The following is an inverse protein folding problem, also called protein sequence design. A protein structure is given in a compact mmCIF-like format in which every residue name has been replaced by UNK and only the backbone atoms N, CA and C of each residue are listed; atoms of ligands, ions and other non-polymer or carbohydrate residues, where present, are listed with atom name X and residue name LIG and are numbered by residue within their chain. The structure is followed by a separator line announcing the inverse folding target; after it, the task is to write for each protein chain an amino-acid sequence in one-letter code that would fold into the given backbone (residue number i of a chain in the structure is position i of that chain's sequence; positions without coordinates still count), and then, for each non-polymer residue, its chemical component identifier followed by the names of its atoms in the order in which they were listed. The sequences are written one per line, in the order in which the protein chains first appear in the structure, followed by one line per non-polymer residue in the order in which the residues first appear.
data_IF_310780559677
#
_entry.id   IF_310780559677
#
_cell.length_a   1.000
_cell.length_b   1.000
_cell.length_c   1.000
_cell.angle_alpha   90.00
_cell.angle_beta   90.00
_cell.angle_gamma   90.00
#
_symmetry.space_group_name_H-M   'P 1'
#
loop_
_entity.id
_entity.type
_entity.pdbx_description
1 polymer ?
#
# COMPACT_ATOMS: atom_id res chain seq x y z
N UNK A 1 22.91 -22.26 3.55
CA UNK A 1 22.39 -22.69 2.03
C UNK A 1 22.92 -21.77 0.56
N UNK A 2 23.85 -20.72 1.35
CA UNK A 2 24.17 -19.92 0.09
C UNK A 2 25.25 -20.87 -1.63
N UNK A 3 24.53 -20.61 -2.82
CA UNK A 3 25.31 -21.35 -3.30
C UNK A 3 24.92 -22.63 -4.20
N UNK A 4 24.06 -23.57 -2.83
CA UNK A 4 23.23 -24.67 -3.33
C UNK A 4 22.15 -24.40 -3.92
N UNK A 5 21.88 -25.50 -4.86
CA UNK A 5 20.88 -25.69 -5.97
C UNK A 5 19.78 -26.25 -5.83
N UNK A 6 18.80 -25.94 -4.72
CA UNK A 6 17.64 -26.57 -4.22
C UNK A 6 17.11 -26.95 -5.67
N UNK A 7 15.90 -28.07 -5.59
CA UNK A 7 15.19 -28.67 -6.38
C UNK A 7 16.00 -29.32 -7.83
N UNK A 8 17.46 -28.65 -8.01
CA UNK A 8 17.95 -28.37 -9.23
C UNK A 8 17.62 -27.02 -9.82
N UNK A 9 16.62 -26.14 -9.53
CA UNK A 9 15.92 -25.05 -9.88
C UNK A 9 15.87 -23.58 -10.05
N UNK A 10 16.98 -23.64 -7.97
CA UNK A 10 17.14 -22.63 -7.36
C UNK A 10 18.22 -22.42 -6.76
N UNK A 11 19.16 -21.17 -7.36
CA UNK A 11 20.11 -20.94 -6.99
C UNK A 11 20.04 -20.34 -5.17
N UNK A 12 20.78 -20.35 -4.67
CA UNK A 12 20.40 -19.82 -3.00
C UNK A 12 21.86 -18.60 -3.12
N UNK A 13 21.56 -17.23 -2.96
CA UNK A 13 22.11 -16.02 -3.63
C UNK A 13 22.42 -15.59 -1.96
N UNK A 14 21.21 -15.59 -0.88
CA UNK A 14 21.76 -14.74 0.27
C UNK A 14 20.54 -15.09 1.01
N UNK A 15 20.61 -15.25 2.49
CA UNK A 15 20.22 -15.40 3.59
C UNK A 15 19.29 -14.22 4.20
N UNK A 16 18.14 -14.36 3.83
CA UNK A 16 17.58 -12.72 4.39
C UNK A 16 16.80 -12.47 5.77
N UNK A 17 17.32 -13.82 5.95
CA UNK A 17 16.59 -14.14 7.29
C UNK A 17 16.88 -15.38 8.28
N UNK A 18 16.65 -15.09 9.39
CA UNK A 18 16.46 -16.70 10.51
C UNK A 18 15.76 -16.21 11.76
N UNK A 19 14.78 -17.49 12.30
CA UNK A 19 13.84 -17.18 13.80
C UNK A 19 13.72 -18.73 14.16
N UNK A 20 12.53 -18.76 14.91
CA UNK A 20 12.68 -20.46 15.35
C UNK A 20 11.40 -21.01 14.66
N UNK A 21 10.93 -20.32 13.65
CA UNK A 21 10.25 -21.02 12.48
C UNK A 21 10.62 -21.41 11.24
N UNK A 22 11.76 -21.02 10.99
CA UNK A 22 12.19 -21.32 10.09
C UNK A 22 13.75 -20.14 9.43
N UNK A 23 13.76 -20.24 7.95
CA UNK A 23 14.94 -19.59 7.64
C UNK A 23 15.16 -19.16 5.88
N UNK A 24 14.58 -17.61 5.56
CA UNK A 24 14.39 -16.73 4.45
C UNK A 24 15.43 -16.48 3.85
N UNK A 25 15.61 -17.08 2.55
CA UNK A 25 16.87 -17.02 1.44
C UNK A 25 15.95 -16.32 0.25
N UNK A 26 17.29 -15.41 -0.67
CA UNK A 26 17.24 -15.08 -1.82
C UNK A 26 17.88 -16.04 -2.66
N UNK A 27 16.69 -16.09 -3.59
CA UNK A 27 17.53 -17.16 -4.68
C UNK A 27 16.93 -16.65 -6.13
N UNK A 28 17.79 -17.09 -7.38
CA UNK A 28 17.71 -17.31 -8.45
C UNK A 28 17.73 -18.37 -9.61
N UNK A 29 16.75 -18.86 -10.24
CA UNK A 29 16.81 -20.15 -11.51
C UNK A 29 18.21 -19.89 -12.21
N UNK A 30 18.77 -21.06 -12.32
CA UNK A 30 20.40 -21.01 -12.34
C UNK A 30 20.74 -20.32 -13.35
N UNK A 31 20.39 -21.33 -14.93
CA UNK A 31 20.76 -20.50 -16.03
C UNK A 31 19.96 -21.00 -16.74
N UNK A 32 19.33 -21.56 -17.88
CA UNK A 32 20.10 -20.12 -18.94
C UNK A 32 19.56 -19.58 -19.93
N UNK A 33 17.87 -19.25 -19.37
CA UNK A 33 17.29 -18.64 -20.25
C UNK A 33 18.11 -17.09 -20.45
N UNK A 34 18.17 -15.91 -21.87
CA UNK A 34 18.76 -14.76 -22.42
C UNK A 34 17.68 -13.50 -22.09
N UNK A 35 17.28 -14.16 -20.85
CA UNK A 35 16.85 -13.13 -20.28
C UNK A 35 17.05 -12.09 -18.84
N UNK A 36 17.56 -10.64 -19.31
CA UNK A 36 17.95 -10.15 -18.15
C UNK A 36 16.72 -9.48 -17.91
N UNK A 37 16.41 -8.93 -16.63
CA UNK A 37 17.20 -9.04 -15.36
C UNK A 37 16.33 -11.00 -15.16
N UNK A 38 17.38 -11.42 -14.29
CA UNK A 38 17.81 -12.79 -13.86
C UNK A 38 16.04 -12.93 -12.67
N UNK A 39 15.16 -13.84 -12.91
CA UNK A 39 13.91 -13.92 -12.36
C UNK A 39 14.49 -14.54 -10.92
N UNK A 40 14.09 -13.56 -9.99
CA UNK A 40 14.06 -13.53 -8.35
C UNK A 40 12.89 -14.46 -7.83
N UNK A 41 13.22 -15.39 -6.83
CA UNK A 41 12.40 -15.56 -5.96
C UNK A 41 13.00 -15.61 -4.38
N UNK A 42 11.81 -15.92 -3.46
CA UNK A 42 11.56 -15.83 -2.12
C UNK A 42 11.70 -17.29 -1.43
N UNK A 43 12.79 -17.84 -0.95
CA UNK A 43 12.88 -19.57 -0.60
C UNK A 43 12.81 -19.59 1.41
N UNK A 44 11.39 -19.95 1.40
CA UNK A 44 11.92 -20.19 2.93
C UNK A 44 11.32 -21.90 3.26
N UNK A 45 12.44 -22.30 3.92
CA UNK A 45 12.48 -23.00 4.88
C UNK A 45 12.10 -23.12 6.02
N UNK A 46 11.20 -24.37 6.56
CA UNK A 46 10.34 -24.44 7.55
C UNK A 46 11.35 -25.34 8.77
N UNK A 47 12.21 -24.83 9.19
CA UNK A 47 12.85 -25.50 9.93
C UNK A 47 11.93 -26.15 11.67
N UNK A 48 12.21 -27.43 11.64
CA UNK A 48 11.81 -28.05 12.82
C UNK A 48 12.71 -29.40 13.58
N UNK A 49 12.03 -29.77 14.98
CA UNK A 49 12.96 -30.45 15.61
C UNK A 49 12.72 -31.76 15.15
N UNK A 50 11.76 -32.29 14.67
CA UNK A 50 11.64 -33.67 14.45
C UNK A 50 11.02 -33.42 12.14
N UNK A 51 11.47 -34.94 11.91
CA UNK A 51 11.21 -34.72 10.35
C UNK A 51 9.55 -35.04 10.30
N UNK A 52 8.64 -34.36 9.54
CA UNK A 52 7.54 -33.95 9.29
C UNK A 52 6.64 -35.31 9.19
N UNK A 53 5.80 -35.57 9.59
CA UNK A 53 4.64 -36.79 9.21
C UNK A 53 3.98 -36.82 8.36
N UNK A 54 3.11 -37.36 8.22
CA UNK A 54 2.11 -37.45 6.86
C UNK A 54 1.02 -36.31 6.57
N UNK A 55 0.26 -36.35 8.54
CA UNK A 55 -0.77 -35.37 8.79
C UNK A 55 -0.05 -33.54 8.97
N UNK A 56 1.16 -33.72 8.82
CA UNK A 56 2.42 -32.63 8.97
C UNK A 56 2.26 -32.17 7.33
N UNK A 57 2.50 -33.16 6.37
CA UNK A 57 2.79 -32.16 5.21
C UNK A 57 1.19 -32.23 4.54
N UNK A 58 0.29 -32.86 4.50
CA UNK A 58 -0.97 -32.48 4.22
C UNK A 58 -1.55 -31.54 4.73
N UNK A 59 -1.08 -30.76 6.08
CA UNK A 59 -1.58 -29.37 6.21
C UNK A 59 -0.52 -28.41 5.72
N UNK A 60 0.70 -28.91 5.48
CA UNK A 60 1.36 -28.02 4.64
C UNK A 60 0.72 -27.67 3.40
N UNK A 61 0.63 -28.98 2.41
CA UNK A 61 0.35 -28.31 0.88
C UNK A 61 -1.10 -27.77 1.31
N UNK A 62 -2.28 -27.68 2.53
CA UNK A 62 -3.41 -27.42 2.07
C UNK A 62 -3.42 -25.96 2.58
N UNK A 63 -2.24 -25.68 3.34
CA UNK A 63 -2.04 -24.02 3.83
C UNK A 63 -1.10 -23.32 2.25
N UNK A 64 -0.18 -24.18 1.70
CA UNK A 64 0.48 -23.78 0.60
C UNK A 64 -0.84 -23.19 -0.44
N UNK A 65 -1.76 -24.39 -0.55
CA UNK A 65 -2.58 -24.43 -2.14
C UNK A 65 -3.44 -23.01 -1.53
N UNK A 66 -4.15 -22.77 -0.46
CA UNK A 66 -4.62 -21.43 -0.17
C UNK A 66 -3.87 -20.13 -0.59
N UNK A 67 -2.07 -20.12 -0.34
CA UNK A 67 -1.97 -18.95 -0.22
C UNK A 67 -1.23 -18.98 -2.11
N UNK A 68 -1.42 -19.97 -2.77
CA UNK A 68 -1.47 -20.03 -4.15
C UNK A 68 -2.42 -19.36 -4.62
N UNK A 69 -3.53 -19.68 -4.27
CA UNK A 69 -4.92 -19.02 -4.52
C UNK A 69 -4.62 -17.47 -4.60
N UNK A 70 -4.72 -17.10 -3.28
CA UNK A 70 -4.49 -15.51 -2.61
C UNK A 70 -3.74 -14.97 -3.53
N UNK A 71 -2.20 -15.42 -3.88
CA UNK A 71 -1.68 -14.75 -4.57
C UNK A 71 -1.57 -13.93 -5.98
N UNK A 72 -2.64 -15.54 -6.65
CA UNK A 72 -3.11 -15.39 -7.99
C UNK A 72 -4.10 -14.49 -8.58
N UNK A 73 -4.95 -14.66 -7.05
CA UNK A 73 -5.91 -13.28 -7.35
C UNK A 73 -5.43 -11.88 -6.56
N UNK A 74 -4.73 -11.57 -6.18
CA UNK A 74 -4.48 -10.42 -5.50
C UNK A 74 -3.31 -9.68 -5.31
N UNK A 75 -2.62 -9.04 -6.17
CA UNK A 75 -1.32 -8.07 -6.50
C UNK A 75 -0.48 -7.62 -5.48
N UNK A 76 -1.40 -7.31 -3.99
CA UNK A 76 -0.41 -6.99 -3.08
C UNK A 76 -0.70 -8.27 -2.00
N UNK A 77 -0.43 -9.37 -2.26
CA UNK A 77 -0.31 -10.63 -1.92
C UNK A 77 0.56 -11.37 -2.77
N UNK A 78 2.36 -11.89 -2.26
CA UNK A 78 3.05 -12.71 -2.83
C UNK A 78 2.89 -13.83 -3.90
N UNK A 79 2.64 -13.84 -5.53
CA UNK A 79 2.37 -15.22 -5.62
C UNK A 79 3.35 -16.20 -4.84
N UNK A 80 3.06 -17.45 -4.98
CA UNK A 80 3.75 -18.79 -4.77
C UNK A 80 3.60 -19.75 -5.65
N UNK A 81 5.03 -19.33 -6.17
CA UNK A 81 5.60 -20.38 -7.25
C UNK A 81 5.71 -21.89 -7.47
N UNK A 82 6.10 -21.91 -6.17
CA UNK A 82 6.42 -23.81 -5.95
C UNK A 82 6.37 -23.79 -3.92
N UNK A 83 5.94 -24.97 -3.74
CA UNK A 83 6.13 -25.94 -2.82
C UNK A 83 6.36 -27.48 -2.78
N UNK A 84 7.44 -27.46 -1.86
CA UNK A 84 8.34 -29.31 -2.03
C UNK A 84 8.57 -29.36 -0.55
N UNK A 85 8.77 -30.58 -0.84
CA UNK A 85 10.04 -31.33 0.37
C UNK A 85 11.01 -31.49 0.03
N UNK A 86 12.28 -31.58 0.40
CA UNK A 86 13.67 -32.08 0.04
C UNK A 86 14.41 -32.12 0.90
N UNK A 87 14.98 -33.33 0.94
CA UNK A 87 16.12 -33.71 2.25
C UNK A 87 15.09 -33.81 3.94
N UNK A 88 13.89 -34.01 3.83
CA UNK A 88 12.93 -34.13 4.88
C UNK A 88 12.08 -32.75 5.44
N UNK A 89 13.13 -31.49 4.95
CA UNK A 89 12.52 -30.22 5.01
C UNK A 89 11.52 -30.04 4.19
N UNK A 90 10.61 -28.76 4.83
CA UNK A 90 9.55 -28.37 3.89
C UNK A 90 9.88 -26.83 3.22
N UNK A 91 9.78 -26.42 2.00
CA UNK A 91 10.60 -25.54 1.43
C UNK A 91 8.83 -24.65 0.65
N UNK A 92 9.10 -23.46 0.70
CA UNK A 92 7.89 -22.53 0.00
C UNK A 92 8.94 -21.47 -0.87
N UNK A 93 8.14 -21.48 -2.79
CA UNK A 93 8.76 -19.99 -3.12
C UNK A 93 8.11 -19.65 -3.66
N UNK A 94 8.20 -18.43 -3.12
CA UNK A 94 7.38 -17.20 -3.25
C UNK A 94 7.73 -16.02 -4.49
N UNK A 95 7.36 -14.93 -4.67
CA UNK A 95 7.54 -13.54 -5.44
C UNK A 95 8.78 -13.00 -4.65
N UNK A 96 9.57 -12.43 -5.69
CA UNK A 96 10.54 -11.68 -4.69
C UNK A 96 10.07 -10.29 -5.07
N UNK A 97 9.39 -9.27 -3.63
CA UNK A 97 8.89 -7.88 -3.72
C UNK A 97 10.16 -7.23 -3.53
N UNK A 98 10.39 -6.82 -4.86
CA UNK A 98 11.95 -5.73 -4.69
C UNK A 98 11.09 -4.18 -3.92
N UNK A 99 11.48 -3.97 -2.60
CA UNK A 99 10.83 -2.97 -1.72
C UNK A 99 11.80 -2.86 -0.84
N UNK A 100 10.94 -2.54 0.27
CA UNK A 100 11.44 -2.19 1.99
C UNK A 100 9.78 -2.63 2.89
N UNK A 101 10.87 -2.86 4.05
CA UNK A 101 9.51 -3.39 4.86
C UNK A 101 9.03 -1.99 5.61
N UNK A 102 7.98 -1.61 6.32
CA UNK A 102 7.53 -0.61 6.60
C UNK A 102 7.72 -0.42 8.20
N UNK A 103 9.09 -1.30 8.79
CA UNK A 103 9.83 -0.90 10.09
C UNK A 103 11.09 0.65 9.64
N UNK A 104 11.34 0.47 8.28
CA UNK A 104 12.31 1.24 7.63
C UNK A 104 11.53 2.86 7.81
N UNK A 105 10.14 2.82 7.47
CA UNK A 105 8.98 3.58 7.43
C UNK A 105 8.67 4.25 8.98
N UNK A 106 8.58 3.45 9.45
CA UNK A 106 8.01 3.55 10.94
C UNK A 106 8.89 3.19 11.88
N UNK A 107 9.75 4.69 11.93
CA UNK A 107 10.96 4.66 12.75
C UNK A 107 10.60 5.11 14.48
N UNK A 108 11.27 4.40 15.65
CA UNK A 108 11.05 4.89 16.54
C UNK A 108 11.34 6.48 17.05
N UNK A 109 10.46 6.67 17.50
CA UNK A 109 10.64 8.20 17.87
C UNK A 109 9.97 9.62 16.67
N UNK A 110 9.58 8.76 15.52
CA UNK A 110 9.47 9.64 14.26
C UNK A 110 7.96 9.32 14.53
N UNK A 111 7.64 10.49 14.86
CA UNK A 111 5.52 10.11 14.73
C UNK A 111 5.39 10.34 13.15
N UNK A 112 4.46 9.69 12.61
CA UNK A 112 3.14 10.06 11.39
C UNK A 112 2.45 11.27 11.27
N UNK A 113 1.87 11.39 10.64
CA UNK A 113 0.89 11.89 10.64
C UNK A 113 -0.47 10.98 10.66
N UNK A 114 -1.32 11.94 11.27
CA UNK A 114 -3.18 11.53 11.06
C UNK A 114 -3.47 11.00 9.64
N UNK A 115 -2.79 11.93 8.52
CA UNK A 115 -3.07 11.50 7.39
C UNK A 115 -2.14 9.89 6.16
N UNK A 116 -1.26 10.34 7.27
CA UNK A 116 -0.18 9.30 6.62
C UNK A 116 -0.94 7.74 7.60
N UNK A 117 -1.36 7.46 8.32
CA UNK A 117 -1.74 6.69 8.98
C UNK A 117 -3.32 6.60 8.68
N UNK A 118 -3.93 7.33 8.12
CA UNK A 118 -5.17 7.30 7.82
C UNK A 118 -5.18 6.19 6.66
N UNK A 119 -4.00 6.87 5.37
CA UNK A 119 -3.37 6.29 4.20
C UNK A 119 -2.69 5.07 4.68
N UNK A 120 -2.26 4.38 5.55
CA UNK A 120 -1.72 3.36 6.08
C UNK A 120 -2.78 2.01 6.39
N UNK A 121 -3.81 2.16 6.91
CA UNK A 121 -5.18 1.57 7.61
C UNK A 121 -6.08 1.51 5.89
N UNK A 122 -6.19 2.57 5.59
CA UNK A 122 -6.70 2.42 4.13
C UNK A 122 -6.21 1.19 3.06
N UNK A 123 -4.72 1.05 2.87
CA UNK A 123 -4.13 0.21 2.38
C UNK A 123 -4.06 -1.00 2.39
N UNK A 124 -3.63 -1.29 3.90
CA UNK A 124 -4.09 -2.95 4.19
C UNK A 124 -5.37 -3.14 4.68
N UNK A 125 -5.99 -2.25 4.98
CA UNK A 125 -7.78 -2.76 5.42
C UNK A 125 -8.14 -3.12 4.54
N UNK A 126 -7.80 -3.15 2.82
CA UNK A 126 -8.31 -3.47 1.93
C UNK A 126 -7.42 -4.78 0.94
N UNK A 127 -6.55 -4.77 1.62
CA UNK A 127 -5.88 -6.07 1.48
C UNK A 127 -6.78 -7.70 2.60
N UNK A 128 -6.35 -6.90 4.05
CA UNK A 128 -7.22 -7.86 4.69
C UNK A 128 -8.61 -8.04 4.23
N UNK A 129 -9.49 -7.10 3.62
CA UNK A 129 -10.99 -7.94 3.47
C UNK A 129 -10.10 -8.60 2.31
N UNK A 130 -9.61 -8.42 1.50
CA UNK A 130 -10.07 -10.01 0.59
C UNK A 130 -9.37 -11.37 1.05
N UNK A 131 -8.27 -11.14 2.27
CA UNK A 131 -7.64 -11.91 2.56
C UNK A 131 -9.10 -12.78 4.01
N UNK A 132 -9.77 -11.78 4.23
CA UNK A 132 -10.70 -12.43 5.33
C UNK A 132 -12.14 -12.91 4.80
N UNK A 133 -12.67 -12.20 3.36
CA UNK A 133 -13.20 -12.73 2.73
C UNK A 133 -13.36 -14.35 2.31
N UNK A 134 -11.88 -14.43 1.86
CA UNK A 134 -11.45 -16.09 1.73
C UNK A 134 -11.56 -17.12 2.99
N UNK A 135 -11.94 -16.44 4.53
CA UNK A 135 -11.66 -17.15 5.78
C UNK A 135 -10.34 -17.50 6.01
N UNK A 136 -9.25 -16.73 5.63
CA UNK A 136 -7.74 -16.78 5.77
C UNK A 136 -7.54 -15.74 7.00
N UNK A 137 -6.43 -15.70 8.02
CA UNK A 137 -6.19 -14.70 8.92
C UNK A 137 -4.76 -15.34 9.18
N UNK A 138 -4.13 -13.86 8.86
CA UNK A 138 -2.51 -13.42 8.50
C UNK A 138 -1.42 -13.72 9.70
N UNK A 139 -2.31 -13.52 10.89
CA UNK A 139 -1.94 -13.69 12.07
C UNK A 139 -0.31 -13.39 12.72
N UNK A 140 0.41 -12.35 12.01
CA UNK A 140 1.73 -11.48 12.07
C UNK A 140 1.74 -10.33 11.45
N UNK A 141 0.48 -9.57 11.23
CA UNK A 141 0.81 -8.07 11.09
C UNK A 141 1.21 -6.84 12.09
N UNK A 142 2.65 -6.88 11.18
CA UNK A 142 3.28 -5.85 12.18
C UNK A 142 4.47 -4.92 10.67
N UNK A 143 4.81 -3.97 11.24
CA UNK A 143 5.85 -3.49 10.04
C UNK A 143 7.14 -4.04 9.29
N UNK A 144 7.55 -4.97 9.71
CA UNK A 144 8.70 -5.92 9.08
C UNK A 144 7.81 -6.71 8.09
N UNK A 145 6.48 -7.49 8.34
CA UNK A 145 5.93 -7.83 7.15
C UNK A 145 4.72 -7.11 6.25
N UNK A 146 5.12 -6.06 6.09
CA UNK A 146 4.57 -5.41 5.25
C UNK A 146 5.35 -4.30 4.08
N UNK A 147 5.16 -5.13 3.33
CA UNK A 147 6.87 -4.25 1.93
C UNK A 147 5.80 -3.15 1.46
N UNK A 148 6.54 -1.96 1.24
CA UNK A 148 6.45 -1.37 0.21
C UNK A 148 7.11 -1.40 -0.97
N UNK A 149 6.35 -2.09 -2.16
CA UNK A 149 7.30 -1.95 -3.08
C UNK A 149 7.25 -1.07 -4.15
N UNK A 150 8.76 -1.29 -5.09
CA UNK A 150 9.11 0.21 -5.36
C UNK A 150 8.48 0.33 -6.84
N UNK A 151 7.89 -0.56 -7.19
CA UNK A 151 7.63 0.08 -8.42
C UNK A 151 6.18 0.60 -8.81
N UNK A 152 4.75 0.41 -7.76
CA UNK A 152 3.58 1.12 -7.73
C UNK A 152 3.51 1.85 -6.59
N UNK A 153 4.56 1.17 -5.38
CA UNK A 153 4.26 2.46 -4.12
C UNK A 153 3.43 1.85 -3.06
N UNK A 154 2.92 0.58 -3.52
CA UNK A 154 1.88 -0.26 -2.77
C UNK A 154 2.58 -1.04 -1.48
N UNK A 155 1.53 -1.48 -0.24
CA UNK A 155 1.86 -1.87 0.55
C UNK A 155 1.95 -3.61 -0.30
N UNK A 156 2.26 -4.38 0.25
CA UNK A 156 2.15 -5.71 -0.24
C UNK A 156 2.48 -6.85 1.37
N UNK A 157 1.25 -7.59 1.69
CA UNK A 157 1.45 -8.50 2.46
C UNK A 157 2.28 -9.42 2.53
N UNK A 158 3.73 -9.58 3.16
CA UNK A 158 4.48 -11.19 3.06
C UNK A 158 4.00 -11.65 4.54
N UNK A 159 4.59 -12.78 4.49
CA UNK A 159 4.78 -13.42 5.69
C UNK A 159 3.75 -13.96 6.56
N UNK A 160 2.80 -14.48 5.97
CA UNK A 160 1.38 -15.21 6.44
C UNK A 160 1.90 -16.22 7.26
N UNK A 161 1.37 -15.67 8.90
CA UNK A 161 1.71 -16.49 9.87
C UNK A 161 0.88 -18.10 9.77
N UNK A 162 0.65 -18.38 8.90
CA UNK A 162 -0.95 -19.61 8.99
C UNK A 162 0.69 -20.74 9.22
N UNK A 163 1.63 -20.97 8.43
CA UNK A 163 2.53 -22.01 8.01
C UNK A 163 3.40 -22.34 9.48
N UNK A 164 3.60 -21.35 10.30
CA UNK A 164 4.52 -21.29 11.31
C UNK A 164 3.33 -21.96 12.15
N UNK A 165 2.13 -21.93 12.26
CA UNK A 165 1.75 -23.22 12.88
C UNK A 165 1.63 -24.56 12.97
N UNK A 166 1.84 -25.08 11.42
CA UNK A 166 2.27 -26.36 11.19
C UNK A 166 3.46 -26.49 11.61
N UNK A 167 4.32 -25.36 12.11
CA UNK A 167 5.86 -25.69 12.75
C UNK A 167 6.12 -25.71 14.26
N UNK A 168 4.95 -24.98 15.23
CA UNK A 168 5.11 -25.33 16.69
C UNK A 168 4.33 -26.71 17.38
N UNK A 169 3.79 -27.20 16.13
CA UNK A 169 3.09 -28.68 16.90
C UNK A 169 3.37 -29.58 16.95
N UNK A 170 4.44 -30.03 18.10
CA UNK A 170 4.88 -31.48 18.75
C UNK A 170 4.03 -31.99 19.53
N UNK A 171 3.74 -33.36 18.23
CA UNK A 171 3.29 -34.92 18.74
C UNK A 171 4.02 -35.58 20.11
N UNK A 172 3.68 -35.35 21.03
CA UNK A 172 4.22 -35.82 22.28
C UNK A 172 3.78 -37.81 22.06
N UNK A 173 5.31 -38.37 23.03
CA UNK A 173 5.00 -39.93 22.60
C UNK A 173 3.65 -40.65 23.49
N UNK A 174 2.48 -39.87 23.84
CA UNK A 174 1.16 -40.24 23.70
C UNK A 174 0.70 -39.74 22.69
N UNK A 175 0.81 -39.75 21.46
CA UNK A 175 0.09 -38.62 20.55
C UNK A 175 -1.14 -37.34 20.84
N UNK A 176 -0.51 -36.69 22.05
CA UNK A 176 -0.98 -35.51 22.31
C UNK A 176 -0.30 -34.38 21.42
N UNK A 177 -0.76 -33.67 20.90
CA UNK A 177 -0.23 -32.59 20.40
C UNK A 177 -0.23 -31.04 21.40
N UNK A 178 1.13 -30.95 21.08
CA UNK A 178 1.38 -29.78 22.30
C UNK A 178 1.60 -28.47 22.08
N UNK A 179 1.76 -27.12 21.61
CA UNK A 179 1.92 -26.33 21.07
C UNK A 179 2.69 -25.42 22.22
N UNK A 180 4.03 -25.42 21.80
CA UNK A 180 5.01 -24.97 22.96
C UNK A 180 5.74 -23.63 22.78
N UNK A 181 5.01 -23.03 21.60
CA UNK A 181 6.01 -21.62 21.49
C UNK A 181 4.69 -20.33 20.81
N UNK A 182 3.89 -19.61 21.28
CA UNK A 182 2.61 -18.31 21.05
C UNK A 182 3.56 -18.06 19.49
N UNK A 183 2.36 -17.57 18.45
CA UNK A 183 2.76 -17.51 17.39
C UNK A 183 2.49 -16.04 16.80
N UNK A 184 3.29 -15.49 16.69
CA UNK A 184 3.86 -13.59 16.27
C UNK A 184 4.45 -13.00 17.11
N UNK A 185 4.52 -11.45 16.97
CA UNK A 185 5.50 -10.55 17.31
C UNK A 185 4.73 -10.05 18.57
N UNK A 186 5.85 -9.51 20.07
CA UNK A 186 5.24 -9.75 20.79
C UNK A 186 4.96 -7.92 20.96
N UNK A 187 3.75 -7.68 21.61
CA UNK A 187 3.18 -6.33 21.34
C UNK A 187 2.31 -6.11 20.11
N UNK A 188 2.25 -6.84 18.90
CA UNK A 188 1.13 -6.79 18.31
C UNK A 188 0.11 -8.49 17.74
N UNK A 189 0.81 -9.20 18.99
CA UNK A 189 -0.45 -10.65 19.02
C UNK A 189 -1.32 -10.21 20.24
N UNK A 190 -2.45 -10.25 19.44
CA UNK A 190 -3.72 -10.06 20.69
C UNK A 190 -3.74 -11.43 21.43
N UNK A 191 -4.21 -11.27 23.22
CA UNK A 191 -4.44 -12.41 23.59
C UNK A 191 -5.51 -13.83 23.28
N UNK A 192 -6.20 -13.49 22.12
CA UNK A 192 -6.77 -14.89 21.56
C UNK A 192 -5.56 -15.52 21.11
N UNK A 193 -4.91 -15.22 20.25
CA UNK A 193 -4.08 -15.51 19.10
C UNK A 193 -3.40 -16.00 20.32
N UNK A 194 -2.39 -15.50 21.52
CA UNK A 194 -1.40 -15.83 22.05
C UNK A 194 -1.82 -17.12 22.64
N UNK A 195 -3.61 -17.33 22.98
CA UNK A 195 -3.99 -18.80 23.73
C UNK A 195 -3.93 -19.47 22.82
N UNK A 196 -3.53 -19.35 21.35
CA UNK A 196 -3.71 -20.53 20.34
C UNK A 196 -5.55 -20.77 19.64
N UNK A 197 -6.24 -19.34 19.46
CA UNK A 197 -7.60 -19.13 18.86
C UNK A 197 -7.37 -17.94 18.37
N UNK A 198 -6.93 -17.74 16.96
CA UNK A 198 -6.49 -16.67 16.40
C UNK A 198 -7.86 -16.59 15.53
N UNK A 199 -8.28 -15.10 15.34
CA UNK A 199 -9.64 -14.71 14.80
C UNK A 199 -9.34 -14.30 13.59
N UNK A 200 -10.49 -13.41 12.95
CA UNK A 200 -10.31 -12.37 11.47
C UNK A 200 -9.94 -11.12 12.50
N UNK A 201 -10.43 -11.00 13.76
CA UNK A 201 -10.62 -9.66 13.81
C UNK A 201 -9.18 -9.48 15.18
N UNK A 202 -8.39 -10.63 14.90
CA UNK A 202 -6.48 -10.41 15.56
C UNK A 202 -5.74 -10.06 14.32
N UNK A 203 -6.13 -10.09 13.44
CA UNK A 203 -5.17 -8.96 12.41
C UNK A 203 -5.83 -7.68 12.04
N UNK A 204 -6.85 -7.30 12.54
CA UNK A 204 -6.87 -6.17 12.88
C UNK A 204 -6.79 -5.38 13.96
N UNK A 205 -6.61 -6.32 15.27
CA UNK A 205 -5.91 -5.69 16.75
C UNK A 205 -4.51 -5.10 15.93
N UNK A 206 -3.91 -6.70 15.09
CA UNK A 206 -2.10 -6.00 14.75
C UNK A 206 -2.11 -4.72 14.40
N UNK A 207 -2.89 -4.57 13.09
CA UNK A 207 -2.52 -3.63 12.52
C UNK A 207 -3.14 -2.51 13.15
N UNK A 208 -3.92 -2.52 14.15
CA UNK A 208 -4.23 -1.24 15.00
C UNK A 208 -3.09 -0.86 16.01
N UNK A 209 -2.62 -1.80 16.70
CA UNK A 209 -1.31 -1.64 17.38
C UNK A 209 0.09 -1.03 15.96
N UNK A 210 0.24 -1.56 15.23
CA UNK A 210 0.69 -0.85 13.85
C UNK A 210 0.71 0.53 13.52
N UNK A 211 -0.59 0.94 13.67
CA UNK A 211 -1.17 2.25 13.04
C UNK A 211 -0.88 3.18 14.23
N UNK A 212 -1.47 2.89 15.69
CA UNK A 212 -0.63 3.16 17.00
C UNK A 212 0.81 3.90 16.88
N UNK A 213 1.81 2.69 17.09
CA UNK A 213 2.82 2.81 16.91
C UNK A 213 3.70 4.00 15.50
N UNK A 214 2.95 3.91 14.59
CA UNK A 214 3.09 4.82 13.29
C UNK A 214 3.09 6.24 14.13
N UNK A 215 1.57 6.57 14.77
CA UNK A 215 1.06 7.93 15.32
C UNK A 215 2.06 8.17 16.77
N UNK A 216 2.55 7.13 17.30
CA UNK A 216 2.94 7.45 18.61
C UNK A 216 4.60 7.74 18.67
N UNK A 217 5.14 6.85 17.28
CA UNK A 217 6.28 6.63 17.27
C UNK A 217 7.15 5.76 18.42
N UNK A 218 6.19 5.05 19.36
CA UNK A 218 6.89 4.05 20.39
C UNK A 218 6.16 2.33 19.76
N UNK A 219 7.34 2.14 20.31
CA UNK A 219 7.26 0.16 20.09
C UNK A 219 5.69 -0.51 20.91
N UNK A 220 5.09 -0.88 20.22
CA UNK A 220 4.11 -1.57 21.24
C UNK A 220 4.14 -2.04 22.22
N UNK A 221 5.28 -2.91 22.61
CA UNK A 221 5.84 -3.39 23.78
C UNK A 221 6.18 -2.28 25.00
N UNK A 222 6.48 -0.67 24.49
CA UNK A 222 6.82 0.00 25.09
C UNK A 222 5.44 1.09 25.74
N UNK A 223 4.33 0.28 24.80
CA UNK A 223 2.80 1.30 25.54
C UNK A 223 2.80 0.68 27.17
N UNK A 224 1.96 1.57 27.37
CA UNK A 224 1.23 1.26 29.10
C UNK A 224 -0.08 0.61 28.59
N UNK A 225 0.30 -0.25 29.72
CA UNK A 225 -1.74 -1.20 29.80
C UNK A 225 -2.14 -0.47 30.79
N UNK A 226 -3.55 -0.71 31.29
CA UNK A 226 -3.68 -0.33 32.50
C UNK A 226 -4.24 -1.71 33.18
N UNK A 227 -3.79 -1.47 33.99
CA UNK A 227 -3.98 -2.98 35.29
C UNK A 227 -5.36 -3.24 35.43
N UNK A 228 -6.82 -2.47 34.88
CA UNK A 228 -7.57 -2.90 35.72
C UNK A 228 -8.51 -3.27 34.39
N UNK A 229 -8.30 -2.65 33.34
CA UNK A 229 -9.04 -3.33 31.89
C UNK A 229 -8.34 -3.73 30.79
N UNK A 230 -6.72 -3.85 31.02
CA UNK A 230 -5.92 -4.90 30.09
C UNK A 230 -5.75 -3.78 29.09
N UNK A 231 -6.61 -2.84 28.79
CA UNK A 231 -6.56 -1.71 27.57
C UNK A 231 -5.02 -0.85 27.23
N UNK A 232 -4.17 -1.01 26.04
CA UNK A 232 -3.57 0.14 25.78
C UNK A 232 -3.51 1.18 25.59
N UNK A 233 -2.80 1.99 26.41
CA UNK A 233 -2.82 3.29 26.61
C UNK A 233 -2.06 4.58 26.06
N UNK A 234 -2.52 4.53 24.82
CA UNK A 234 -1.83 5.00 23.82
C UNK A 234 -2.25 6.86 23.57
N UNK A 235 -3.53 7.01 24.12
CA UNK A 235 -4.31 8.54 23.38
C UNK A 235 -3.11 9.79 23.84
N UNK A 236 -2.81 9.51 25.16
CA UNK A 236 -1.61 10.58 25.41
C UNK A 236 -0.30 10.81 24.55
N UNK A 237 0.12 10.30 23.99
CA UNK A 237 1.33 9.66 23.29
C UNK A 237 0.88 10.83 21.44
N UNK A 238 -0.10 10.66 21.19
CA UNK A 238 -0.56 11.32 19.93
C UNK A 238 -1.78 11.99 19.82
N UNK A 239 -1.70 13.26 19.10
CA UNK A 239 -2.54 14.49 19.06
C UNK A 239 -3.12 13.62 17.39
N UNK A 240 -4.34 13.35 17.46
CA UNK A 240 -5.16 13.45 16.29
C UNK A 240 -6.71 13.38 16.74
N UNK A 241 -7.47 13.44 15.89
CA UNK A 241 -9.09 13.04 15.74
C UNK A 241 -9.39 12.68 16.74
N UNK A 242 -10.73 12.96 17.43
CA UNK A 242 -11.45 11.71 18.06
C UNK A 242 -11.72 10.56 17.39
N UNK A 243 -11.89 11.10 16.07
CA UNK A 243 -12.73 9.85 15.02
C UNK A 243 -11.37 9.09 14.68
N UNK A 244 -10.84 9.19 14.80
CA UNK A 244 -9.26 8.23 14.30
C UNK A 244 -9.11 7.34 15.80
N UNK A 245 -9.47 8.27 17.28
CA UNK A 245 -9.14 7.45 18.03
C UNK A 245 -9.91 6.84 18.27
N UNK A 246 -11.35 6.94 17.93
CA UNK A 246 -12.42 5.96 18.31
C UNK A 246 -12.19 4.83 17.21
N UNK A 247 -11.97 4.73 16.25
CA UNK A 247 -11.74 4.17 15.38
C UNK A 247 -10.07 2.58 15.75
N UNK A 248 -9.09 3.33 16.29
CA UNK A 248 -8.04 2.58 16.24
C UNK A 248 -8.22 2.51 18.27
N UNK A 249 -9.26 2.95 18.95
CA UNK A 249 -9.43 2.36 19.90
C UNK A 249 -10.62 1.04 20.16
N UNK A 250 -11.29 1.25 19.11
CA UNK A 250 -11.76 -0.10 18.67
C UNK A 250 -11.15 -0.92 17.93
N UNK A 251 -9.91 -0.67 17.13
CA UNK A 251 -9.15 -2.10 16.49
C UNK A 251 -8.48 -2.65 17.49
N UNK A 252 -7.78 -1.99 18.42
CA UNK A 252 -6.91 -2.26 19.52
C UNK A 252 -7.45 -2.88 20.90
N UNK A 253 -9.15 -2.99 21.11
CA UNK A 253 -10.22 -3.32 22.64
C UNK A 253 -9.48 -5.09 22.91
N UNK A 254 -8.69 -5.30 24.13
CA UNK A 254 -8.04 -6.01 24.97
C UNK A 254 -9.35 -7.55 24.74
N UNK A 255 -10.56 -6.83 24.75
CA UNK A 255 -11.45 -8.24 24.78
C UNK A 255 -11.79 -8.35 23.19
N UNK A 256 -11.80 -9.16 22.28
CA UNK A 256 -11.93 -9.45 20.51
C UNK A 256 -13.48 -9.27 20.56
N UNK A 257 -14.59 -9.21 21.37
CA UNK A 257 -15.45 -9.41 21.04
C UNK A 257 -16.26 -7.61 21.08
N UNK A 258 -15.16 -6.71 21.41
CA UNK A 258 -16.02 -5.37 21.24
C UNK A 258 -15.02 -4.91 20.16
N UNK A 259 -14.18 -5.46 19.43
CA UNK A 259 -13.20 -5.23 18.04
C UNK A 259 -14.30 -5.14 16.72
N UNK A 260 -13.82 -4.37 16.15
CA UNK A 260 -14.71 -5.15 14.47
C UNK A 260 -14.34 -6.63 14.46
N UNK A 261 -15.51 -6.94 14.09
CA UNK A 261 -15.37 -8.69 13.74
C UNK A 261 -14.06 -9.38 12.62
N UNK A 262 -13.69 -8.03 11.55
CA UNK A 262 -12.94 -8.56 10.75
C UNK A 262 -12.82 -6.93 10.11
N UNK A 263 -11.63 -7.15 9.22
CA UNK A 263 -11.28 -6.27 8.08
C UNK A 263 -12.37 -5.50 7.55
N UNK A 264 -13.07 -5.90 7.06
CA UNK A 264 -13.88 -5.14 5.89
C UNK A 264 -15.07 -4.38 7.29
N UNK A 265 -15.28 -4.72 8.14
CA UNK A 265 -16.17 -3.68 9.22
C UNK A 265 -15.19 -2.68 9.78
N UNK A 266 -13.76 -3.05 10.11
CA UNK A 266 -13.15 -1.58 10.21
C UNK A 266 -12.79 -0.87 9.05
N UNK A 267 -13.08 -1.42 8.00
CA UNK A 267 -12.99 -0.49 6.21
C UNK A 267 -13.87 0.01 6.34
N UNK A 268 -15.13 -0.24 6.38
CA UNK A 268 -16.11 0.19 6.03
C UNK A 268 -16.50 1.38 7.22
N UNK A 269 -16.07 2.04 8.62
CA UNK A 269 -16.23 2.14 9.05
C UNK A 269 -15.40 3.74 9.00
N UNK A 270 -14.04 2.83 8.72
CA UNK A 270 -13.15 4.25 7.99
C UNK A 270 -13.19 5.16 6.96
N UNK A 271 -14.37 4.39 5.85
CA UNK A 271 -14.56 4.90 4.94
C UNK A 271 -15.61 5.83 4.97
N UNK A 272 -17.19 5.24 5.74
CA UNK A 272 -18.26 6.14 6.35
C UNK A 272 -17.62 7.40 7.17
N UNK A 273 -16.60 7.12 7.76
CA UNK A 273 -16.08 8.36 8.86
C UNK A 273 -15.78 9.32 8.18
N UNK A 274 -15.59 9.66 6.44
CA UNK A 274 -15.08 10.98 6.21
C UNK A 274 -13.42 10.90 6.17
N UNK A 275 -13.20 10.37 6.96
CA UNK A 275 -11.49 10.69 7.01
C UNK A 275 -10.87 10.62 5.70
N UNK A 276 -11.26 9.88 4.93
CA UNK A 276 -10.58 9.52 3.69
C UNK A 276 -11.30 10.59 2.46
N UNK A 277 -11.68 11.49 2.78
CA UNK A 277 -12.31 12.47 2.19
C UNK A 277 -11.15 13.86 2.62
N UNK A 278 -10.91 13.68 4.09
CA UNK A 278 -10.49 14.73 4.36
C UNK A 278 -8.80 15.02 4.09
N UNK A 279 -7.94 13.74 3.93
CA UNK A 279 -6.04 13.35 3.38
C UNK A 279 -6.13 14.32 2.14
N UNK A 280 -7.33 14.13 1.18
CA UNK A 280 -7.06 14.66 -0.30
C UNK A 280 -7.18 16.35 -0.68
N UNK A 281 -7.81 16.90 0.98
CA UNK A 281 -7.83 18.38 0.90
C UNK A 281 -6.02 18.85 0.78
N UNK A 282 -4.92 17.99 1.20
CA UNK A 282 -3.67 18.29 1.50
C UNK A 282 -3.53 19.14 0.14
N UNK A 283 -2.81 20.60 0.11
CA UNK A 283 -2.39 21.59 -0.85
C UNK A 283 -1.21 20.76 -1.29
N UNK A 284 -0.63 20.38 -2.59
CA UNK A 284 0.61 19.80 -3.06
C UNK A 284 1.00 20.92 -3.92
N UNK A 285 2.33 21.30 -3.09
CA UNK A 285 3.45 22.06 -4.00
C UNK A 285 4.43 21.36 -4.93
N UNK A 286 4.78 22.16 -5.78
CA UNK A 286 5.70 21.40 -6.74
C UNK A 286 6.93 21.91 -6.01
N UNK A 287 7.90 20.76 -6.44
CA UNK A 287 9.52 20.52 -6.50
C UNK A 287 10.02 20.24 -7.39
N UNK A 288 11.58 20.87 -7.82
CA UNK A 288 12.13 20.61 -8.94
C UNK A 288 13.32 19.68 -8.18
N UNK A 289 13.60 18.63 -8.69
CA UNK A 289 14.79 17.29 -8.62
C UNK A 289 15.04 17.35 -9.72
N UNK A 290 16.82 17.56 -10.14
CA UNK A 290 17.79 16.78 -11.07
C UNK A 290 17.43 17.62 -12.07
N UNK A 291 16.39 19.00 -12.67
CA UNK A 291 16.00 19.38 -13.56
C UNK A 291 14.49 19.04 -13.83
N UNK A 292 13.92 18.02 -13.45
CA UNK A 292 12.51 17.75 -13.41
C UNK A 292 11.57 17.92 -12.12
N UNK A 293 10.03 17.93 -12.53
CA UNK A 293 8.96 18.33 -11.64
C UNK A 293 8.50 16.99 -11.02
N UNK A 294 7.84 17.63 -9.95
CA UNK A 294 7.45 16.00 -9.21
C UNK A 294 6.30 17.15 -7.62
N UNK A 295 6.08 16.72 -7.25
CA UNK A 295 4.98 17.28 -6.06
C UNK A 295 5.28 16.78 -4.22
N UNK A 296 5.08 17.68 -3.48
CA UNK A 296 4.85 17.46 -2.42
C UNK A 296 4.19 17.56 -1.75
N UNK A 297 3.77 17.50 -0.35
CA UNK A 297 2.78 17.29 0.30
C UNK A 297 3.04 18.52 1.54
N UNK A 298 2.06 19.06 2.09
CA UNK A 298 2.59 20.59 3.32
C UNK A 298 3.50 20.03 4.56
N UNK A 299 3.92 18.69 4.46
CA UNK A 299 4.98 18.14 5.40
C UNK A 299 6.44 18.25 4.70
N UNK A 300 6.08 18.47 3.28
CA UNK A 300 7.93 18.31 2.49
C UNK A 300 7.93 16.80 1.46
N UNK A 301 7.22 15.78 2.24
CA UNK A 301 7.32 14.53 1.82
C UNK A 301 6.92 14.66 0.39
N UNK A 302 7.59 13.39 -0.82
CA UNK A 302 7.53 13.67 -2.19
C UNK A 302 6.17 12.66 -2.68
N UNK A 303 4.98 13.24 -2.62
CA UNK A 303 3.56 12.45 -3.32
C UNK A 303 3.80 12.07 -4.65
N UNK A 304 4.28 12.89 -5.30
CA UNK A 304 4.18 11.97 -6.98
C UNK A 304 5.95 12.92 -7.58
N UNK A 305 7.00 11.54 -7.79
CA UNK A 305 8.06 11.97 -8.08
C UNK A 305 8.33 12.72 -9.02
N UNK A 306 9.76 13.46 -9.04
CA UNK A 306 9.85 14.28 -9.97
C UNK A 306 10.36 13.10 -11.52
N UNK A 307 9.33 13.58 -12.39
CA UNK A 307 9.51 13.11 -13.67
C UNK A 307 8.80 13.93 -14.52
N UNK A 308 8.05 14.95 -14.58
CA UNK A 308 7.77 15.78 -15.95
C UNK A 308 8.58 17.10 -16.12
N UNK A 309 8.66 17.40 -17.27
CA UNK A 309 10.00 18.37 -17.76
C UNK A 309 9.53 19.71 -17.43
N UNK A 310 8.05 20.43 -16.78
CA UNK A 310 7.72 21.14 -16.09
C UNK A 310 6.49 20.93 -15.75
N UNK A 311 5.75 21.30 -14.29
CA UNK A 311 4.77 21.54 -13.91
C UNK A 311 4.21 22.62 -13.71
N UNK A 312 2.41 23.08 -13.08
CA UNK A 312 2.11 23.58 -12.54
C UNK A 312 1.39 23.72 -11.17
N UNK A 313 0.71 24.54 -10.12
CA UNK A 313 0.05 23.48 -9.04
C UNK A 313 -1.42 23.31 -9.35
N UNK A 314 -1.90 22.50 -8.25
CA UNK A 314 -3.35 22.38 -8.86
C UNK A 314 -4.47 23.26 -8.89
N UNK A 315 -4.79 23.38 -10.12
CA UNK A 315 -6.40 24.21 -9.82
C UNK A 315 -7.52 23.20 -10.23
N UNK A 316 -8.64 23.11 -9.35
CA UNK A 316 -9.74 22.18 -9.81
C UNK A 316 -9.57 20.85 -10.00
N UNK A 317 -9.06 20.69 -8.92
CA UNK A 317 -8.40 18.99 -8.92
C UNK A 317 -7.19 19.09 -9.75
N UNK A 318 -7.25 19.35 -10.83
CA UNK A 318 -5.97 18.72 -12.09
C UNK A 318 -4.66 19.99 -11.69
N UNK A 319 -3.42 19.22 -12.49
CA UNK A 319 -2.49 19.90 -12.46
C UNK A 319 -2.16 20.22 -13.57
N UNK A 320 -1.66 20.83 -14.75
CA UNK A 320 -1.24 21.22 -15.72
C UNK A 320 0.97 20.36 -15.76
N UNK A 321 1.27 19.58 -16.50
CA UNK A 321 2.48 18.90 -16.51
C UNK A 321 3.53 18.76 -18.22
N UNK A 322 4.19 18.70 -18.19
CA UNK A 322 4.95 18.72 -19.65
C UNK A 322 5.65 17.67 -19.81
N UNK A 323 5.31 17.04 -20.61
CA UNK A 323 6.40 15.87 -21.24
C UNK A 323 6.59 15.70 -22.32
N UNK A 324 7.66 15.61 -22.65
CA UNK A 324 8.35 15.56 -24.39
C UNK A 324 8.28 17.33 -24.91
N UNK A 325 8.09 17.94 -24.42
CA UNK A 325 7.45 19.01 -25.05
C UNK A 325 6.22 19.00 -25.58
N UNK A 326 5.24 18.33 -24.77
CA UNK A 326 4.02 18.68 -24.87
C UNK A 326 3.18 18.88 -23.33
N UNK A 327 2.30 19.55 -23.22
CA UNK A 327 1.59 19.98 -22.08
C UNK A 327 0.28 18.79 -21.93
N UNK A 328 0.15 18.38 -21.35
CA UNK A 328 -1.14 17.20 -20.29
C UNK A 328 -1.13 17.65 -18.83
N UNK A 329 -2.32 16.68 -18.54
CA UNK A 329 -3.24 17.20 -17.06
C UNK A 329 -2.95 15.59 -16.48
N UNK A 330 -2.37 16.09 -14.66
CA UNK A 330 -2.69 15.12 -13.59
C UNK A 330 -3.28 14.88 -12.70
N UNK A 331 -4.20 14.47 -12.37
CA UNK A 331 -5.16 13.93 -11.08
C UNK A 331 -3.55 14.30 -9.73
N UNK A 332 -4.00 14.07 -8.40
CA UNK A 332 -3.02 14.48 -7.29
C UNK A 332 -2.70 13.29 -6.72
N UNK A 333 -2.77 12.08 -7.50
CA UNK A 333 -2.11 10.96 -7.44
C UNK A 333 -0.97 10.93 -8.71
N UNK A 334 -1.09 11.59 -9.65
CA UNK A 334 0.39 11.94 -10.05
C UNK A 334 -0.53 11.24 -11.59
N UNK A 335 -1.47 10.37 -12.01
CA UNK A 335 -2.03 9.77 -12.90
C UNK A 335 -2.02 10.84 -13.93
N UNK A 336 -2.09 10.66 -15.17
CA UNK A 336 -2.43 11.52 -16.45
C UNK A 336 -3.55 11.19 -16.59
N UNK A 337 -4.48 12.45 -16.20
CA UNK A 337 -5.68 12.33 -16.17
C UNK A 337 -6.76 12.71 -17.83
N UNK A 338 -5.44 13.69 -18.75
CA UNK A 338 -5.72 14.23 -20.01
C UNK A 338 -4.23 13.49 -20.48
N UNK A 339 -4.16 12.87 -21.67
CA UNK A 339 -2.22 13.07 -22.07
C UNK A 339 -1.95 13.86 -23.08
N UNK A 340 -0.79 13.80 -22.88
CA UNK A 340 0.18 15.35 -23.16
C UNK A 340 -0.32 15.73 -24.85
N UNK A 341 -0.59 16.36 -25.73
CA UNK A 341 -0.69 16.59 -26.93
C UNK A 341 -0.58 17.90 -27.27
N UNK A 342 -0.71 19.09 -26.53
CA UNK A 342 -1.35 20.64 -26.63
C UNK A 342 0.38 21.16 -26.67
N UNK A 343 0.28 21.98 -27.53
CA UNK A 343 1.42 23.05 -27.37
C UNK A 343 2.07 24.05 -26.03
N UNK A 344 0.46 24.30 -25.82
CA UNK A 344 0.45 25.61 -24.48
C UNK A 344 -0.71 24.86 -23.59
N UNK A 345 -0.86 25.35 -22.61
CA UNK A 345 -2.16 25.15 -21.65
C UNK A 345 -2.64 25.33 -20.84
N UNK A 346 -3.59 26.37 -20.11
CA UNK A 346 -3.90 26.76 -19.27
C UNK A 346 -4.69 25.99 -17.97
N UNK A 347 -4.74 26.38 -16.59
CA UNK A 347 -5.22 26.13 -15.23
C UNK A 347 -6.89 25.84 -15.77
N UNK A 348 -7.75 25.44 -15.22
CA UNK A 348 -9.18 24.79 -15.15
C UNK A 348 -9.66 26.44 -14.57
N UNK A 349 -10.26 26.66 -15.24
CA UNK A 349 -11.44 27.61 -14.93
C UNK A 349 -13.10 27.55 -15.03
N UNK A 350 -13.81 27.29 -14.03
CA UNK A 350 -15.24 27.24 -14.64
C UNK A 350 -15.35 25.70 -15.14
N UNK A 351 -14.71 24.60 -14.84
CA UNK A 351 -14.79 23.67 -15.64
C UNK A 351 -14.28 23.50 -16.96
N UNK A 352 -13.34 24.92 -17.73
CA UNK A 352 -12.67 24.78 -18.57
C UNK A 352 -11.43 25.21 -19.36
N UNK A 353 -10.57 24.66 -19.69
CA UNK A 353 -8.98 25.14 -19.49
C UNK A 353 -8.61 25.54 -20.79
N UNK A 354 -7.81 26.41 -21.80
CA UNK A 354 -7.30 26.85 -22.65
C UNK A 354 -6.67 26.39 -23.05
N UNK A 355 -6.32 25.67 -24.62
CA UNK A 355 -5.35 24.82 -25.02
C UNK A 355 -4.59 25.31 -25.95
N UNK A 356 -3.72 25.66 -26.96
CA UNK A 356 -3.32 25.80 -28.00
C UNK A 356 -2.66 24.76 -28.58
N UNK A 357 -3.09 24.46 -30.02
CA UNK A 357 -2.80 23.60 -30.86
C UNK A 357 -2.46 24.64 -32.18
N UNK A 358 -1.45 24.10 -32.75
CA UNK A 358 -0.83 24.96 -34.14
C UNK A 358 -0.97 26.34 -33.96
N UNK A 359 -0.67 26.74 -33.29
CA UNK A 359 -0.31 27.97 -33.14
C UNK A 359 -1.86 28.95 -32.94
N UNK A 360 -3.29 28.46 -32.50
CA UNK A 360 -4.69 28.96 -32.13
C UNK A 360 -4.78 28.28 -30.85
N UNK A 361 -6.13 28.84 -30.59
CA UNK A 361 -6.33 29.00 -28.80
C UNK A 361 -7.67 28.62 -28.77
N UNK A 362 -8.06 27.20 -28.24
CA UNK A 362 -9.38 26.49 -27.94
C UNK A 362 -9.43 26.32 -26.58
N UNK A 363 -10.86 25.32 -26.20
CA UNK A 363 -11.37 25.05 -25.15
C UNK A 363 -11.31 23.82 -24.92
N UNK A 364 -11.22 23.20 -23.75
CA UNK A 364 -11.46 21.45 -23.24
C UNK A 364 -12.00 21.84 -21.78
N UNK A 365 -12.97 20.66 -21.81
CA UNK A 365 -13.22 19.64 -20.59
C UNK A 365 -11.98 19.12 -19.64
N UNK A 366 -12.60 18.61 -18.82
CA UNK A 366 -12.02 17.80 -17.53
C UNK A 366 -11.77 16.52 -17.81
N UNK A 367 -12.40 15.71 -19.07
CA UNK A 367 -11.85 14.85 -19.66
C UNK A 367 -11.12 14.92 -20.83
N UNK A 368 -10.35 16.19 -21.32
CA UNK A 368 -9.84 16.53 -22.19
C UNK A 368 -10.33 16.44 -23.93
N UNK A 369 -11.91 16.44 -23.48
CA UNK A 369 -12.49 16.99 -24.54
C UNK A 369 -12.23 18.22 -25.33
N UNK A 370 -12.06 18.61 -26.37
CA UNK A 370 -12.51 20.05 -27.00
C UNK A 370 -13.95 20.29 -27.12
N UNK A 371 -14.49 21.63 -26.43
CA UNK A 371 -15.49 22.34 -25.66
C UNK A 371 -15.99 23.12 -27.33
N UNK A 372 -14.66 24.19 -27.36
CA UNK A 372 -14.35 25.06 -28.60
C UNK A 372 -13.04 24.64 -29.22
N UNK A 373 -13.04 24.65 -30.77
CA UNK A 373 -12.22 24.05 -31.14
C UNK A 373 -11.31 25.13 -31.78
N UNK A 374 -9.89 24.97 -31.35
CA UNK A 374 -9.18 25.67 -31.82
C UNK A 374 -9.23 26.58 -33.28
N UNK A 375 -9.46 27.98 -32.65
CA UNK A 375 -9.35 29.21 -33.88
C UNK A 375 -8.99 30.49 -33.30
N UNK A 376 -8.50 30.80 -32.11
CA UNK A 376 -8.41 31.98 -31.68
C UNK A 376 -6.95 32.48 -31.57
N UNK A 377 -6.83 33.65 -32.02
CA UNK A 377 -5.30 34.41 -31.99
C UNK A 377 -4.78 33.99 -30.54
N UNK A 378 -5.93 34.58 -29.90
CA UNK A 378 -5.45 34.63 -28.16
C UNK A 378 -6.28 34.33 -27.36
N UNK A 379 -6.83 33.76 -26.24
CA UNK A 379 -7.69 33.73 -25.53
C UNK A 379 -7.72 33.92 -23.72
N UNK A 380 -8.39 34.00 -22.87
CA UNK A 380 -8.17 34.64 -21.38
C UNK A 380 -9.36 33.06 -20.93
N UNK A 381 -9.30 33.00 -19.35
CA UNK A 381 -9.97 32.20 -18.39
C UNK A 381 -11.24 31.86 -18.71
N UNK A 382 -12.27 31.59 -18.71
CA UNK A 382 -13.72 31.76 -17.96
C UNK A 382 -14.02 32.47 -16.69
N UNK A 383 -14.50 33.22 -16.66
CA UNK A 383 -14.96 33.93 -14.77
C UNK A 383 -16.29 34.46 -15.22
N UNK A 384 -17.48 34.54 -14.17
CA UNK A 384 -18.88 34.66 -14.24
C UNK A 384 -19.19 34.39 -15.74
N UNK A 385 -19.32 33.13 -16.20
CA UNK A 385 -19.48 32.26 -17.53
C UNK A 385 -18.91 33.37 -18.81
N UNK A 386 -18.17 34.09 -18.69
CA UNK A 386 -17.47 34.50 -19.60
C UNK A 386 -15.95 34.66 -20.33
N UNK A 387 -15.22 34.23 -21.28
CA UNK A 387 -13.98 34.62 -21.12
C UNK A 387 -14.01 35.53 -22.51
N UNK A 388 -12.80 36.27 -22.63
CA UNK A 388 -12.32 37.22 -23.34
C UNK A 388 -11.16 36.22 -24.99
N UNK A 389 -11.61 36.71 -25.93
CA UNK A 389 -11.00 36.17 -26.91
C UNK A 389 -10.87 37.11 -28.03
N UNK A 390 -9.49 36.91 -28.88
CA UNK A 390 -8.79 37.33 -29.79
C UNK A 390 -8.98 37.17 -31.07
N UNK A 391 -9.98 37.66 -32.02
CA UNK A 391 -10.48 37.33 -33.60
C UNK A 391 -9.92 38.23 -34.32
N UNK A 392 -9.02 37.90 -35.11
CA UNK A 392 -8.90 39.50 -36.10
C UNK A 392 -8.75 40.71 -35.50
N UNK A 393 -7.59 40.65 -34.57
CA UNK A 393 -6.92 41.48 -33.74
C UNK A 393 -7.88 42.45 -33.34
N UNK A 394 -9.65 42.27 -33.43
CA UNK A 394 -10.38 42.68 -32.40
C UNK A 394 -10.29 41.43 -30.58
N UNK A 395 -10.74 42.60 -29.69
CA UNK A 395 -11.20 41.41 -28.94
C UNK A 395 -12.59 41.50 -28.53
N UNK A 396 -12.92 40.25 -28.42
CA UNK A 396 -14.59 39.71 -28.10
C UNK A 396 -14.75 38.74 -26.72
N UNK A 397 -16.47 39.29 -26.09
CA UNK A 397 -16.40 37.94 -25.37
C UNK A 397 -17.24 36.76 -25.37
N UNK A 398 -16.95 35.38 -25.16
CA UNK A 398 -17.55 34.39 -25.77
C UNK A 398 -18.24 33.80 -24.17
N UNK A 399 -19.29 32.85 -24.42
CA UNK A 399 -19.85 32.36 -23.72
C UNK A 399 -19.36 30.57 -23.99
N UNK A 400 -19.42 29.99 -22.83
CA UNK A 400 -19.04 28.44 -22.80
C UNK A 400 -19.08 27.55 -23.87
N UNK A 401 -20.16 27.98 -24.93
CA UNK A 401 -20.43 27.82 -25.94
C UNK A 401 -19.45 28.10 -27.20
N UNK A 402 -18.46 29.37 -27.15
CA UNK A 402 -17.97 29.93 -28.16
C UNK A 402 -18.52 30.72 -28.59
N UNK A 403 -19.96 31.51 -28.30
CA UNK A 403 -20.67 32.33 -28.93
C UNK A 403 -20.38 33.37 -28.50
N UNK A 404 -20.66 34.38 -29.41
CA UNK A 404 -19.67 36.02 -29.28
C UNK A 404 -21.05 36.45 -28.49
N UNK A 405 -20.65 37.33 -27.49
CA UNK A 405 -21.60 38.05 -26.81
C UNK A 405 -21.70 39.64 -27.08
N UNK A 406 -22.58 40.40 -27.20
CA UNK A 406 -22.22 41.69 -27.27
C UNK A 406 -22.83 42.67 -26.26
#
# INVERSE_FOLDING_TARGET
MIGYILRRRYRIIEQLGSGGFGETYLAEYPEDLPVSPKYRCVIKRLTRPQTPDLDTKERFRKEAAILFKLGKEHSQIPELYDFFEENRELYLVQEFIEGHDLGYEIEKGKPWSEADVIQLLQEILEVLAFVHQNNVIHRDIKPLNLMRRYSDNKIVLIDFGIIKEISTLEVNAQGKISSTVPIGTHGYMPSEQFHGHPRLCSDVYALGMTAIQALTGVSPQELRIDPETLEVVWREKAQVSNLLTDILTKMVRYNFRQRYADADEALQTLKQSGLLSLTFTTSLKRIKINGKYGYINQMGRVVILPQFDDACDFCEELARVKIDDKWGYIDKRGKLAIYPDFDEAWGFSEELAIVEINDKYGYIDKTGKLVISPHFEDAGSFSQGLAWVRIAQHEHYIDKTGRVIY
#
